data_IF_073641276911
#
_entry.id   IF_073641276911
#
_cell.length_a   1.000
_cell.length_b   1.000
_cell.length_c   1.000
_cell.angle_alpha   90.00
_cell.angle_beta   90.00
_cell.angle_gamma   90.00
#
_symmetry.space_group_name_H-M   'P 1'
#
loop_
_entity.id
_entity.type
_entity.pdbx_description
1 polymer ?
#
# COMPACT_ATOMS: atom_id res chain seq x y z
N UNK A 1 -2.82 6.33 -11.70
CA UNK A 1 -4.08 6.37 -11.17
C UNK A 1 -5.31 5.28 -11.27
N UNK A 2 -5.65 4.83 -12.11
CA UNK A 2 -6.74 3.57 -12.15
C UNK A 2 -6.07 2.87 -11.08
N UNK A 3 -5.34 1.89 -11.37
CA UNK A 3 -4.96 1.02 -10.18
C UNK A 3 -5.12 1.39 -8.98
N UNK A 4 -4.41 2.71 -8.31
CA UNK A 4 -5.03 2.64 -6.98
C UNK A 4 -6.47 3.03 -6.67
N UNK A 5 -6.80 3.62 -7.32
CA UNK A 5 -8.44 3.74 -7.47
C UNK A 5 -9.35 2.22 -7.60
N UNK A 6 -8.74 1.07 -8.36
CA UNK A 6 -9.50 -0.36 -8.25
C UNK A 6 -8.86 -0.34 -6.88
N UNK A 7 -7.85 -0.56 -6.43
CA UNK A 7 -7.22 -0.88 -5.17
C UNK A 7 -8.03 0.06 -3.76
N UNK A 8 -8.49 1.00 -3.88
CA UNK A 8 -9.38 1.38 -2.94
C UNK A 8 -10.63 0.86 -2.80
N UNK A 9 -11.65 0.43 -3.73
CA UNK A 9 -12.47 -0.27 -3.70
C UNK A 9 -12.27 -1.56 -2.80
N UNK A 10 -11.05 -2.33 -2.98
CA UNK A 10 -10.84 -3.75 -2.44
C UNK A 10 -10.38 -3.60 -1.07
N UNK A 11 -10.12 -2.63 -0.90
CA UNK A 11 -9.29 -2.33 0.47
C UNK A 11 -10.82 -1.45 1.35
N UNK A 12 -11.85 -1.54 0.88
CA UNK A 12 -13.38 -0.89 1.59
C UNK A 12 -13.58 -2.03 1.53
N UNK A 13 -13.97 -3.25 0.46
CA UNK A 13 -14.59 -4.15 0.88
C UNK A 13 -13.82 -5.39 2.14
N UNK A 14 -12.09 -5.33 2.22
CA UNK A 14 -12.10 -5.78 3.52
C UNK A 14 -12.19 -5.12 4.64
N UNK A 15 -12.42 -3.92 4.84
CA UNK A 15 -12.66 -3.26 5.88
C UNK A 15 -14.47 -3.67 6.22
N UNK A 16 -15.58 -3.65 5.07
CA UNK A 16 -16.34 -4.12 5.42
C UNK A 16 -16.43 -5.50 6.03
N UNK A 17 -15.68 -6.45 5.34
CA UNK A 17 -15.59 -7.98 6.05
C UNK A 17 -15.43 -7.62 7.55
N UNK A 18 -14.98 -6.81 7.95
CA UNK A 18 -14.07 -6.95 9.52
C UNK A 18 -15.64 -5.98 10.13
N UNK A 19 -16.37 -5.29 9.56
CA UNK A 19 -17.90 -4.76 9.80
C UNK A 19 -18.75 -5.66 10.28
N UNK A 20 -18.89 -6.55 9.46
CA UNK A 20 -19.95 -7.69 8.91
C UNK A 20 -19.26 -8.79 9.97
N UNK A 21 -18.14 -9.09 10.57
CA UNK A 21 -17.66 -10.37 11.17
C UNK A 21 -18.36 -9.94 12.84
N UNK A 22 -18.76 -8.72 13.51
CA UNK A 22 -18.99 -8.69 14.51
C UNK A 22 -18.52 -9.24 15.58
N UNK A 23 -16.87 -9.51 15.61
CA UNK A 23 -16.35 -9.81 16.63
C UNK A 23 -15.79 -8.54 17.96
N UNK A 24 -15.57 -8.96 19.02
CA UNK A 24 -14.98 -7.64 20.17
C UNK A 24 -13.70 -7.52 19.62
N UNK A 25 -12.97 -7.71 18.97
CA UNK A 25 -12.19 -7.23 18.19
C UNK A 25 -11.96 -6.12 17.15
N UNK A 26 -13.22 -7.03 16.43
CA UNK A 26 -13.26 -5.85 15.32
C UNK A 26 -13.33 -4.36 14.97
N UNK A 27 -13.56 -3.54 16.12
CA UNK A 27 -13.20 -2.18 15.94
C UNK A 27 -11.68 -2.22 16.27
N UNK A 28 -11.02 -2.82 16.99
CA UNK A 28 -9.21 -3.11 16.62
C UNK A 28 -8.59 -3.30 15.43
N UNK A 29 -9.01 -4.25 14.76
CA UNK A 29 -8.73 -4.63 13.54
C UNK A 29 -9.35 -3.35 12.32
N UNK A 30 -10.22 -2.93 12.26
CA UNK A 30 -11.04 -2.18 11.41
C UNK A 30 -9.95 -0.80 11.94
N UNK A 31 -9.83 -0.38 13.15
CA UNK A 31 -8.58 0.94 13.15
C UNK A 31 -7.05 0.57 12.66
N UNK A 32 -6.44 -0.73 12.98
CA UNK A 32 -5.49 -1.33 12.85
C UNK A 32 -5.27 -0.99 11.32
N UNK A 33 -6.41 -1.61 10.20
CA UNK A 33 -6.63 -1.63 9.06
C UNK A 33 -6.51 -0.68 8.44
N UNK A 34 -7.22 0.55 8.54
CA UNK A 34 -7.39 1.54 8.42
C UNK A 34 -5.85 2.56 8.69
N UNK A 35 -5.16 2.52 9.33
CA UNK A 35 -4.14 3.33 9.68
C UNK A 35 -2.66 2.75 8.74
N UNK A 36 -3.02 1.44 8.51
CA UNK A 36 -1.92 0.58 7.87
C UNK A 36 -2.45 1.00 6.05
N UNK A 37 -2.97 1.29 5.92
CA UNK A 37 -4.02 1.71 4.24
C UNK A 37 -3.56 3.25 4.48
N UNK A 38 -3.89 3.64 5.30
CA UNK A 38 -3.95 5.17 5.06
C UNK A 38 -2.37 5.69 5.23
N UNK A 39 -1.06 4.84 5.36
CA UNK A 39 0.38 5.01 5.41
C UNK A 39 0.49 4.80 4.15
N UNK A 40 0.13 2.91 3.72
CA UNK A 40 0.26 2.99 2.77
C UNK A 40 -0.22 4.02 1.49
N UNK A 41 -1.19 4.24 1.04
CA UNK A 41 -1.56 5.04 0.33
C UNK A 41 -1.34 6.28 -0.17
N UNK A 42 -0.83 7.08 1.24
CA UNK A 42 -0.25 8.55 1.24
C UNK A 42 0.90 8.32 0.66
N UNK A 43 1.99 7.55 1.08
CA UNK A 43 2.95 7.17 0.22
C UNK A 43 2.94 6.92 -0.86
N UNK A 44 2.37 5.91 -1.34
CA UNK A 44 1.98 5.72 -3.10
C UNK A 44 1.76 7.53 -3.53
N UNK A 45 0.53 7.55 -3.08
CA UNK A 45 0.15 8.50 -4.01
C UNK A 45 0.58 9.90 -3.71
N UNK A 46 2.24 10.37 -2.26
CA UNK A 46 2.99 11.16 -2.77
C UNK A 46 4.24 11.16 -3.85
N UNK A 47 4.25 9.92 -3.69
CA UNK A 47 5.49 9.10 -4.73
C UNK A 47 4.68 9.66 -5.92
N UNK A 48 3.64 9.77 -6.33
CA UNK A 48 2.72 9.36 -7.91
C UNK A 48 2.86 10.81 -8.12
N UNK A 49 2.39 11.51 -7.25
CA UNK A 49 2.36 13.20 -7.35
C UNK A 49 3.29 13.66 -8.03
N UNK A 50 4.70 13.31 -7.04
CA UNK A 50 6.18 13.48 -7.19
C UNK A 50 6.80 13.62 -8.85
N UNK A 51 6.19 11.88 -9.02
CA UNK A 51 7.07 11.82 -10.00
C UNK A 51 6.20 12.06 -11.33
N UNK A 52 4.79 12.12 -11.34
CA UNK A 52 3.61 12.63 -12.25
C UNK A 52 4.18 14.25 -12.50
N UNK A 53 3.94 15.28 -11.34
CA UNK A 53 4.62 16.47 -11.85
C UNK A 53 5.83 16.92 -12.40
N UNK A 54 6.59 15.99 -12.09
CA UNK A 54 7.87 15.76 -12.77
C UNK A 54 7.95 15.52 -14.33
N UNK A 55 7.23 14.76 -14.16
CA UNK A 55 7.27 14.15 -16.00
C UNK A 55 6.29 14.67 -17.00
N UNK A 56 5.48 15.66 -16.30
CA UNK A 56 4.56 16.26 -16.77
C UNK A 56 5.19 17.05 -17.91
N UNK A 57 4.99 17.55 -19.32
CA UNK A 57 5.29 18.11 -20.83
C UNK A 57 6.46 17.12 -21.02
N UNK A 58 6.65 16.25 -20.46
CA UNK A 58 8.04 15.23 -20.94
C UNK A 58 7.41 14.16 -21.39
N UNK A 59 6.48 13.48 -21.11
CA UNK A 59 5.62 12.20 -21.31
C UNK A 59 4.48 12.34 -21.86
N UNK A 60 4.14 11.44 -22.97
CA UNK A 60 2.31 11.89 -23.14
C UNK A 60 1.52 11.32 -22.07
N UNK A 61 1.61 10.21 -21.47
CA UNK A 61 1.16 10.00 -20.39
C UNK A 61 1.95 9.65 -18.77
N UNK A 62 1.52 11.14 -18.22
CA UNK A 62 2.54 11.18 -16.92
C UNK A 62 1.87 9.96 -15.78
N UNK A 63 0.54 9.67 -15.88
CA UNK A 63 -0.29 8.62 -14.95
C UNK A 63 -0.19 7.62 -15.39
N UNK A 64 0.72 6.54 -15.96
CA UNK A 64 1.14 5.10 -16.28
C UNK A 64 2.38 5.37 -15.59
N UNK A 65 2.18 3.40 -15.39
CA UNK A 65 3.48 2.90 -14.73
C UNK A 65 4.57 3.09 -15.98
N UNK A 66 4.70 3.66 -17.17
CA UNK A 66 5.68 4.13 -17.92
C UNK A 66 6.65 4.69 -17.38
N UNK A 67 6.01 5.96 -16.70
CA UNK A 67 6.47 7.04 -16.08
C UNK A 67 7.16 6.89 -14.82
N UNK A 68 7.46 5.65 -14.52
CA UNK A 68 8.47 5.43 -13.29
C UNK A 68 9.24 4.39 -13.57
N UNK A 69 9.32 3.97 -14.69
CA UNK A 69 10.32 3.44 -15.33
C UNK A 69 11.72 3.96 -15.14
N UNK A 70 12.47 3.11 -14.42
CA UNK A 70 13.73 3.37 -14.00
C UNK A 70 14.05 4.44 -13.00
N UNK A 71 12.86 4.93 -12.17
CA UNK A 71 13.01 6.03 -10.79
C UNK A 71 14.11 5.22 -9.97
N UNK A 72 14.33 4.06 -9.73
CA UNK A 72 15.31 3.27 -8.83
C UNK A 72 16.49 4.13 -8.89
N UNK A 73 16.89 4.13 -10.50
CA UNK A 73 18.12 4.48 -10.59
C UNK A 73 18.52 6.02 -10.01
N UNK A 74 18.05 6.71 -10.31
CA UNK A 74 18.63 8.47 -10.15
C UNK A 74 17.88 8.81 -8.71
N UNK A 75 16.16 7.99 -8.20
CA UNK A 75 15.88 8.69 -7.23
C UNK A 75 15.54 7.42 -6.17
N UNK A 76 16.48 6.57 -5.48
CA UNK A 76 16.70 5.40 -4.79
C UNK A 76 15.25 5.58 -3.54
N UNK A 77 15.66 6.95 -2.77
CA UNK A 77 14.55 6.98 -1.73
C UNK A 77 12.90 7.22 -2.27
N UNK A 78 12.71 7.50 -3.24
CA UNK A 78 11.04 7.66 -4.05
C UNK A 78 10.95 5.93 -4.13
N UNK A 79 11.91 5.34 -4.97
CA UNK A 79 11.44 3.96 -5.27
C UNK A 79 11.06 3.33 -4.18
N UNK A 80 12.10 3.70 -2.89
CA UNK A 80 11.98 2.67 -1.54
C UNK A 80 10.84 3.12 -0.91
N UNK A 81 10.22 4.28 -0.68
CA UNK A 81 9.11 4.33 -0.42
C UNK A 81 8.05 4.05 -1.26
N UNK A 82 7.95 4.24 -2.03
CA UNK A 82 7.10 3.51 -3.12
C UNK A 82 6.70 1.95 -3.32
N UNK A 83 7.73 1.22 -3.53
CA UNK A 83 7.93 -0.26 -3.02
C UNK A 83 7.43 -0.70 -1.59
N UNK A 84 8.17 0.33 -0.50
CA UNK A 84 7.23 -0.03 0.92
C UNK A 84 5.42 -0.09 0.75
N UNK A 85 5.39 1.22 0.27
CA UNK A 85 3.23 1.35 0.48
C UNK A 85 3.02 -0.12 -0.88
N UNK A 86 3.46 -0.03 -2.04
CA UNK A 86 3.15 -1.28 -2.92
C UNK A 86 2.87 -2.60 -2.43
N UNK A 87 3.96 -2.93 -1.69
CA UNK A 87 4.01 -4.25 -0.55
C UNK A 87 3.39 -4.39 0.39
N UNK A 88 2.90 -2.96 1.35
CA UNK A 88 1.98 -3.24 2.18
C UNK A 88 0.42 -3.03 1.59
N UNK A 89 0.55 -2.76 0.64
CA UNK A 89 -1.50 -3.01 -0.01
C UNK A 89 -1.61 -4.28 -0.67
N UNK A 90 -0.12 -5.26 -1.33
CA UNK A 90 0.32 -6.24 -1.42
C UNK A 90 -0.52 -7.12 -0.60
N UNK A 91 0.00 -6.64 1.08
CA UNK A 91 -0.54 -7.81 1.91
C UNK A 91 1.09 -8.55 1.89
N UNK A 92 2.29 -8.36 1.84
CA UNK A 92 3.40 -8.53 1.72
C UNK A 92 3.74 -9.02 3.41
N UNK A 93 4.76 -10.10 4.28
CA UNK A 93 4.86 -9.75 5.40
C UNK A 93 5.97 -8.92 5.77
N UNK A 94 5.91 -8.22 7.14
CA UNK A 94 7.06 -7.57 7.71
C UNK A 94 6.38 -6.35 7.24
N UNK A 95 5.10 -5.95 6.73
CA UNK A 95 4.24 -4.48 6.35
C UNK A 95 2.73 -4.46 7.14
N UNK A 96 2.56 -3.53 7.80
CA UNK A 96 1.39 -3.27 8.54
C UNK A 96 0.12 -3.82 7.94
N UNK A 97 -0.14 -3.64 6.07
CA UNK A 97 -1.07 -4.00 5.18
C UNK A 97 -1.00 -5.89 5.45
N UNK A 98 0.33 -6.70 5.48
CA UNK A 98 -0.34 -7.95 5.78
C UNK A 98 -0.77 -8.48 7.40
N UNK A 99 -0.60 -7.72 7.97
CA UNK A 99 -1.40 -7.98 9.62
C UNK A 99 -2.52 -7.34 9.19
N UNK A 100 -2.97 -6.15 8.67
CA UNK A 100 -4.50 -5.33 8.50
C UNK A 100 -5.10 -7.06 7.93
N UNK A 101 -4.58 -7.20 6.72
CA UNK A 101 -5.65 -7.82 5.72
C UNK A 101 -5.66 -9.83 6.96
N UNK A 102 -4.81 -10.11 7.66
CA UNK A 102 -5.19 -11.47 8.62
C UNK A 102 -5.63 -11.21 9.69
N UNK A 103 -5.38 -9.85 10.24
CA UNK A 103 -6.76 -9.76 11.33
C UNK A 103 -8.75 -9.54 10.86
N UNK A 104 -8.31 -9.17 9.57
CA UNK A 104 -9.40 -9.35 9.01
C UNK A 104 -9.92 -10.43 8.49
N UNK A 105 -9.46 -11.19 8.24
CA UNK A 105 -9.82 -12.92 7.76
C UNK A 105 -9.69 -13.41 8.61
N UNK A 106 -9.08 -13.85 9.62
CA UNK A 106 -9.31 -14.23 11.15
C UNK A 106 -10.33 -13.82 12.04
N UNK A 107 -10.76 -12.53 11.95
CA UNK A 107 -12.79 -12.03 12.66
C UNK A 107 -13.07 -12.42 11.58
N UNK A 108 -13.72 -12.51 10.26
CA UNK A 108 -14.33 -12.87 9.39
C UNK A 108 -14.22 -14.62 9.39
N UNK A 109 -13.22 -15.59 9.67
CA UNK A 109 -13.37 -17.01 9.71
C UNK A 109 -14.09 -17.49 11.15
N UNK A 110 -13.68 -16.57 12.59
CA UNK A 110 -14.69 -16.68 13.54
C UNK A 110 -15.94 -16.27 13.04
N UNK A 111 -16.17 -15.86 12.78
CA UNK A 111 -17.56 -15.65 12.22
C UNK A 111 -18.22 -16.63 11.34
N UNK A 112 -17.63 -18.39 11.32
CA UNK A 112 -17.84 -18.64 10.29
C UNK A 112 -18.59 -18.38 8.79
N UNK A 113 -18.02 -16.81 8.38
CA UNK A 113 -17.80 -16.86 7.02
C UNK A 113 -16.77 -16.78 5.87
N UNK A 114 -16.96 -18.45 6.13
CA UNK A 114 -15.51 -19.51 5.46
C UNK A 114 -15.50 -18.87 3.73
N UNK A 115 -17.17 -19.06 3.25
CA UNK A 115 -16.84 -18.35 1.53
C UNK A 115 -16.08 -17.19 1.48
N UNK A 116 -16.37 -16.09 2.30
CA UNK A 116 -15.93 -14.78 1.97
C UNK A 116 -14.56 -14.41 2.15
N UNK A 117 -14.14 -15.10 3.35
CA UNK A 117 -12.19 -15.55 3.76
C UNK A 117 -12.04 -16.03 2.13
N UNK A 118 -12.46 -17.19 1.48
CA UNK A 118 -11.76 -17.74 0.78
C UNK A 118 -11.78 -16.55 -0.79
N UNK A 119 -12.50 -16.52 -0.77
CA UNK A 119 -13.18 -14.94 -2.22
C UNK A 119 -11.82 -14.26 -1.73
N UNK A 120 -12.18 -13.68 -0.13
CA UNK A 120 -11.09 -12.14 -0.11
C UNK A 120 -9.66 -12.54 -0.38
N UNK A 121 -9.50 -13.83 -0.13
CA UNK A 121 -7.84 -14.55 -0.24
C UNK A 121 -7.41 -14.73 -2.11
N UNK A 122 -8.28 -15.63 -2.67
CA UNK A 122 -8.09 -15.32 -4.45
C UNK A 122 -7.49 -13.98 -4.50
N UNK A 123 -9.00 -13.20 -4.51
CA UNK A 123 -9.06 -11.68 -5.19
C UNK A 123 -7.55 -10.94 -4.22
N UNK A 124 -7.55 -11.14 -3.19
CA UNK A 124 -5.96 -10.38 -2.70
C UNK A 124 -4.88 -10.83 -3.74
N UNK A 125 -4.81 -12.16 -4.01
CA UNK A 125 -3.94 -12.86 -4.86
C UNK A 125 -3.73 -11.69 -6.13
N UNK A 126 -4.31 -12.01 -7.03
CA UNK A 126 -4.93 -10.94 -7.63
C UNK A 126 -4.89 -9.85 -7.95
N UNK A 127 -4.80 -9.07 -6.76
CA UNK A 127 -4.06 -7.49 -6.52
C UNK A 127 -2.64 -7.55 -6.67
N UNK A 128 -1.59 -8.86 -5.76
CA UNK A 128 -0.64 -8.88 -5.72
C UNK A 128 -0.10 -8.32 -7.00
N UNK A 129 -0.25 -9.47 -7.84
CA UNK A 129 0.46 -9.32 -9.52
C UNK A 129 0.45 -7.67 -9.76
N UNK A 130 -1.14 -6.76 -9.63
CA UNK A 130 -0.65 -5.82 -10.07
C UNK A 130 -0.06 -4.52 -9.39
N UNK A 131 0.18 -4.41 -7.60
CA UNK A 131 1.14 -3.76 -7.10
C UNK A 131 2.58 -4.80 -7.40
N UNK A 132 3.09 -5.73 -7.64
CA UNK A 132 4.39 -5.82 -8.35
C UNK A 132 4.45 -5.71 -9.54
N UNK A 133 3.26 -5.21 -10.11
CA UNK A 133 3.82 -4.74 -11.80
C UNK A 133 4.36 -3.29 -11.49
N UNK A 134 4.30 -2.49 -10.72
CA UNK A 134 4.33 -1.15 -10.20
C UNK A 134 5.94 -1.29 -9.82
N UNK A 135 6.58 -2.16 -8.81
CA UNK A 135 7.66 -2.59 -8.71
C UNK A 135 8.36 -2.72 -9.42
N UNK A 136 8.15 -3.52 -10.22
CA UNK A 136 8.67 -4.09 -11.29
C UNK A 136 9.02 -2.89 -12.65
N UNK A 137 7.96 -1.84 -12.87
CA UNK A 137 8.64 -0.88 -13.29
C UNK A 137 9.69 -0.20 -13.14
N UNK A 138 9.47 0.49 -11.97
CA UNK A 138 10.46 1.21 -11.07
C UNK A 138 11.99 0.68 -10.65
N UNK A 139 12.22 -0.67 -10.84
CA UNK A 139 13.67 -1.17 -10.44
C UNK A 139 14.51 -2.02 -11.89
N UNK A 140 13.04 -2.44 -12.92
CA UNK A 140 14.01 -3.87 -13.44
C UNK A 140 13.31 -2.95 -15.24
N UNK A 141 12.51 -2.07 -15.36
CA UNK A 141 12.85 -0.93 -16.51
C UNK A 141 13.18 -0.39 -17.06
N UNK A 142 13.93 -0.17 -18.14
CA UNK A 142 14.71 1.13 -18.56
C UNK A 142 13.69 2.16 -18.94
N UNK A 143 14.51 3.41 -18.06
CA UNK A 143 13.99 4.61 -18.34
C UNK A 143 14.87 5.35 -17.66
N UNK A 144 14.72 6.58 -18.29
CA UNK A 144 16.05 8.17 -18.18
C UNK A 144 15.07 9.19 -17.33
N UNK A 145 14.93 8.94 -15.76
CA UNK A 145 13.63 9.94 -15.33
C UNK A 145 15.01 10.54 -14.57
N UNK A 146 15.05 11.77 -14.50
CA UNK A 146 16.16 12.69 -13.78
C UNK A 146 15.93 12.80 -12.62
N UNK A 147 16.80 13.42 -11.67
CA UNK A 147 17.00 13.31 -10.22
C UNK A 147 15.62 14.50 -10.28
N UNK A 148 14.76 13.99 -9.33
CA UNK A 148 13.66 14.61 -8.76
C UNK A 148 13.98 15.53 -7.41
N UNK A 149 14.14 16.96 -7.27
CA UNK A 149 14.43 17.53 -6.55
C UNK A 149 13.15 17.83 -5.21
N UNK A 150 13.40 16.87 -3.99
CA UNK A 150 12.51 17.01 -3.31
C UNK A 150 12.19 17.92 -1.83
N UNK A 151 11.06 18.63 -1.60
CA UNK A 151 11.31 19.38 -0.49
C UNK A 151 11.42 18.50 0.40
N UNK A 152 11.83 19.25 1.38
CA UNK A 152 12.38 19.36 2.91
C UNK A 152 11.08 18.22 3.23
N UNK A 153 10.03 18.62 3.15
CA UNK A 153 8.69 18.58 3.77
C UNK A 153 8.13 17.08 3.33
N UNK A 154 8.25 16.89 2.05
CA UNK A 154 7.97 16.17 1.52
C UNK A 154 8.96 14.63 1.97
N UNK A 155 10.18 15.02 1.90
CA UNK A 155 11.33 13.89 2.61
C UNK A 155 10.82 13.12 4.22
N UNK A 156 10.55 14.53 4.90
CA UNK A 156 10.00 13.98 6.35
C UNK A 156 8.80 13.19 6.18
N UNK A 157 7.88 13.40 5.39
CA UNK A 157 6.32 13.18 5.68
C UNK A 157 6.60 11.54 4.79
N UNK A 158 7.42 11.00 3.90
CA UNK A 158 7.57 9.90 3.05
C UNK A 158 7.64 9.25 3.67
N UNK A 159 9.20 9.64 5.13
CA UNK A 159 10.11 8.88 5.93
C UNK A 159 9.03 8.52 7.07
N UNK A 160 8.39 9.52 7.91
CA UNK A 160 7.51 8.99 8.41
C UNK A 160 6.24 8.23 8.64
N UNK A 161 5.54 7.94 7.39
CA UNK A 161 4.38 6.86 6.19
C UNK A 161 5.33 5.77 6.57
N UNK A 162 6.56 5.48 5.71
CA UNK A 162 7.44 4.69 5.18
C UNK A 162 7.34 3.84 6.71
N UNK A 163 7.94 4.58 7.80
CA UNK A 163 9.03 3.85 8.66
C UNK A 163 7.25 3.48 9.70
N UNK A 164 6.51 4.05 9.30
CA UNK A 164 5.51 3.77 10.39
C UNK A 164 4.51 2.77 9.59
N UNK A 165 5.00 2.36 8.48
CA UNK A 165 4.19 1.25 7.68
C UNK A 165 5.00 -0.25 7.94
N UNK A 166 6.18 0.15 7.96
CA UNK A 166 7.24 -1.19 8.74
C UNK A 166 7.26 -1.16 10.16
N UNK A 167 7.18 -0.55 11.04
CA UNK A 167 7.47 -0.23 12.47
C UNK A 167 5.50 -1.18 12.49
N UNK A 168 4.52 -0.79 12.16
CA UNK A 168 3.49 -1.54 12.27
C UNK A 168 3.87 -3.31 12.02
N UNK A 169 4.26 -2.92 10.46
CA UNK A 169 4.29 -4.67 9.97
C UNK A 169 5.52 -5.77 11.14
N UNK A 170 5.79 -4.65 11.91
CA UNK A 170 7.22 -5.68 13.08
C UNK A 170 6.48 -5.77 14.07
N UNK A 171 6.00 -4.90 14.47
CA UNK A 171 5.13 -4.69 16.26
C UNK A 171 3.88 -4.53 15.95
N UNK A 172 2.69 -5.02 15.15
CA UNK A 172 1.36 -5.13 14.92
C UNK A 172 0.76 -5.01 16.45
N UNK A 173 0.96 -5.53 17.54
CA UNK A 173 0.84 -5.47 18.71
C UNK A 173 0.16 -4.11 19.20
N UNK A 174 1.46 -2.94 18.80
CA UNK A 174 1.37 -1.54 19.47
C UNK A 174 -0.10 -1.48 19.14
N UNK A 175 -0.47 -1.34 18.15
CA UNK A 175 -2.15 -0.59 17.99
C UNK A 175 -3.25 -1.53 18.71
N UNK A 176 -3.36 -3.28 19.00
CA UNK A 176 -3.89 -3.69 19.19
C UNK A 176 -3.87 -4.04 20.80
N UNK A 177 -2.58 -3.53 21.45
CA UNK A 177 -2.70 -3.28 22.83
C UNK A 177 -3.56 -1.90 23.55
N UNK A 178 -3.77 -0.86 22.28
CA UNK A 178 -4.42 0.53 23.07
C UNK A 178 -5.99 0.27 22.97
N UNK A 179 -6.21 -0.79 22.59
CA UNK A 179 -8.19 -1.06 22.22
C UNK A 179 -8.36 -2.80 22.56
#
# INVERSE_FOLDING_TARGET
KRMLAYSSISHAGYMLMAVSARQSTSNATILFYSLAYTLATLTAFAVFKLVSEHQTGRVEKPDHFQSFQGLAKNNPYLAFCFTVAMLSMAGIPLTAGFWGKFFVFLDTFNRNLVPAVVIAILMSAIGIYYYFKGIISVYFKQGDIQKIEISPIYQVALGITTLGTLLLGLFPNIVKSLF
#
